data_IF_201448170319
#
_entry.id   IF_201448170319
#
_cell.length_a   1.000
_cell.length_b   1.000
_cell.length_c   1.000
_cell.angle_alpha   90.00
_cell.angle_beta   90.00
_cell.angle_gamma   90.00
#
_symmetry.space_group_name_H-M   'P 1'
#
loop_
_entity.id
_entity.type
_entity.pdbx_description
1 polymer ?
#
# COMPACT_ATOMS: atom_id res chain seq x y z
N UNK A 1 -1.37 9.30 11.63
CA UNK A 1 -1.32 7.88 10.57
C UNK A 1 -2.13 7.90 9.59
N UNK A 2 -3.35 8.37 9.81
CA UNK A 2 -4.31 8.49 8.61
C UNK A 2 -4.38 9.63 7.47
N UNK A 3 -3.41 11.06 7.72
CA UNK A 3 -2.90 11.58 6.75
C UNK A 3 -1.73 10.65 6.11
N UNK A 4 -0.37 10.31 6.51
CA UNK A 4 0.22 9.49 5.70
C UNK A 4 -0.73 8.19 4.88
N UNK A 5 -1.29 7.36 5.40
CA UNK A 5 -2.17 6.65 4.89
C UNK A 5 -2.76 7.23 3.10
N UNK A 6 -3.28 8.83 3.94
CA UNK A 6 -4.08 9.04 2.01
C UNK A 6 -3.24 9.73 1.51
N UNK A 7 -1.91 10.22 1.53
CA UNK A 7 -1.30 10.77 0.59
C UNK A 7 -0.72 9.58 0.55
N UNK A 8 0.61 8.37 0.77
CA UNK A 8 0.85 7.01 0.24
C UNK A 8 -0.58 6.74 -0.45
N UNK A 9 -2.01 6.80 -0.30
CA UNK A 9 -3.17 5.93 -1.11
C UNK A 9 -2.59 7.25 -2.52
N UNK A 10 -2.85 8.76 -2.46
CA UNK A 10 -3.41 8.95 -3.42
C UNK A 10 -2.10 9.20 -4.41
N UNK A 11 -0.73 8.78 -3.74
CA UNK A 11 0.23 8.39 -5.10
C UNK A 11 0.46 7.34 -5.71
N UNK A 12 -0.13 6.25 -4.66
CA UNK A 12 -0.21 5.02 -5.84
C UNK A 12 -1.61 5.13 -6.52
N UNK A 13 -2.52 5.93 -6.45
CA UNK A 13 -3.85 6.03 -7.04
C UNK A 13 -3.37 6.70 -8.54
N UNK A 14 -2.50 7.63 -8.40
CA UNK A 14 -2.34 8.42 -9.11
C UNK A 14 -0.92 7.27 -10.45
N UNK A 15 -0.16 6.96 -9.86
CA UNK A 15 0.71 6.01 -10.23
C UNK A 15 -0.09 4.65 -11.26
N UNK A 16 -1.13 4.21 -10.35
CA UNK A 16 -2.07 3.28 -11.22
C UNK A 16 -2.60 4.07 -12.31
N UNK A 17 -3.54 5.02 -12.11
CA UNK A 17 -3.66 5.80 -13.13
C UNK A 17 -2.95 6.18 -14.23
N UNK A 18 -1.96 6.58 -14.27
CA UNK A 18 -0.77 6.58 -15.28
C UNK A 18 -0.59 5.47 -16.00
N UNK A 19 0.34 4.33 -15.19
CA UNK A 19 0.05 3.32 -15.74
C UNK A 19 -1.27 2.73 -16.51
N UNK A 20 -2.07 2.93 -16.52
CA UNK A 20 -3.85 2.53 -16.99
C UNK A 20 -3.85 3.16 -18.32
N UNK A 21 -3.32 4.75 -17.93
CA UNK A 21 -3.60 5.38 -19.59
C UNK A 21 -2.61 5.13 -20.50
N UNK A 22 -1.45 4.97 -19.97
CA UNK A 22 0.03 4.53 -20.55
C UNK A 22 -0.20 3.57 -21.54
N UNK A 23 -0.51 2.19 -20.66
CA UNK A 23 -0.79 1.13 -21.62
C UNK A 23 -2.57 1.15 -22.30
N UNK A 24 -3.27 2.16 -22.11
CA UNK A 24 -4.29 2.49 -23.40
C UNK A 24 -3.78 2.79 -24.54
N UNK A 25 -3.11 3.80 -24.22
CA UNK A 25 -2.43 4.96 -25.73
C UNK A 25 -1.32 3.80 -25.82
N UNK A 26 -0.64 3.08 -25.51
CA UNK A 26 0.47 1.79 -26.25
C UNK A 26 -0.43 0.63 -27.11
N UNK A 27 -1.89 0.09 -26.45
CA UNK A 27 -2.70 -0.68 -27.25
C UNK A 27 -3.17 0.07 -28.39
N UNK A 28 -4.01 1.20 -28.17
CA UNK A 28 -4.54 1.85 -29.11
C UNK A 28 -2.98 2.31 -30.52
N UNK A 29 -2.21 2.28 -30.60
CA UNK A 29 -1.08 2.64 -31.15
C UNK A 29 -0.55 1.36 -31.96
N UNK A 30 -0.60 0.47 -31.34
CA UNK A 30 0.74 -0.89 -31.82
C UNK A 30 -0.71 -2.21 -31.92
N UNK A 31 -1.88 -2.31 -32.09
CA UNK A 31 -2.91 -2.68 -31.92
C UNK A 31 -4.09 -2.14 -32.04
N UNK A 32 -4.79 -1.57 -33.19
CA UNK A 32 -5.94 -0.73 -32.93
C UNK A 32 -7.14 -1.63 -33.33
N UNK A 33 -6.74 -3.05 -33.85
CA UNK A 33 -8.24 -4.25 -33.90
C UNK A 33 -8.35 -4.89 -32.67
N UNK A 34 -7.36 -4.74 -31.58
CA UNK A 34 -7.26 -5.04 -30.04
C UNK A 34 -8.10 -4.41 -29.28
N UNK A 35 -8.22 -2.79 -29.55
CA UNK A 35 -9.10 -2.09 -28.87
C UNK A 35 -10.54 -1.80 -28.92
N UNK A 36 -11.14 -2.87 -29.32
CA UNK A 36 -12.22 -3.50 -28.83
C UNK A 36 -12.43 -3.65 -27.60
N UNK A 37 -12.79 -2.93 -26.84
CA UNK A 37 -13.24 -3.10 -25.39
C UNK A 37 -13.68 -4.75 -25.16
N UNK A 38 -13.54 -5.43 -24.15
CA UNK A 38 -14.08 -6.28 -23.81
C UNK A 38 -14.96 -6.09 -23.03
N UNK A 39 -16.41 -6.43 -23.56
CA UNK A 39 -17.73 -5.77 -22.23
C UNK A 39 -17.25 -6.47 -20.91
N UNK A 40 -15.93 -6.10 -20.26
CA UNK A 40 -16.24 -6.39 -18.68
C UNK A 40 -17.29 -5.81 -17.85
N UNK A 41 -18.02 -6.77 -17.30
CA UNK A 41 -18.98 -6.18 -16.29
C UNK A 41 -18.61 -5.62 -15.06
N UNK A 42 -19.50 -4.53 -14.82
CA UNK A 42 -18.57 -3.36 -13.45
C UNK A 42 -17.91 -4.30 -12.51
N UNK A 43 -18.88 -5.31 -12.10
CA UNK A 43 -18.20 -6.08 -11.01
C UNK A 43 -16.19 -6.76 -11.32
N UNK A 44 -16.54 -7.49 -12.15
CA UNK A 44 -15.33 -7.91 -12.76
C UNK A 44 -14.02 -6.89 -13.25
N UNK A 45 -14.76 -5.34 -13.46
CA UNK A 45 -13.99 -4.11 -13.59
C UNK A 45 -13.30 -3.95 -12.28
N UNK A 46 -14.60 -3.44 -11.31
CA UNK A 46 -14.16 -3.36 -9.64
C UNK A 46 -13.31 -3.82 -9.67
N UNK A 47 -13.39 -5.15 -9.07
CA UNK A 47 -12.52 -6.33 -8.40
C UNK A 47 -11.03 -6.60 -9.16
N UNK A 48 -10.66 -6.32 -10.32
CA UNK A 48 -9.76 -6.06 -11.12
C UNK A 48 -8.85 -4.88 -11.04
N UNK A 49 -9.37 -3.50 -10.24
CA UNK A 49 -8.68 -2.24 -10.24
C UNK A 49 -8.59 -2.42 -8.74
N UNK A 50 -9.47 -2.96 -7.96
CA UNK A 50 -9.16 -3.07 -6.40
C UNK A 50 -7.75 -3.74 -6.50
N UNK A 51 -7.71 -4.96 -6.83
CA UNK A 51 -6.42 -5.96 -7.44
C UNK A 51 -5.47 -5.06 -7.93
N UNK A 52 -5.04 -4.75 -8.75
CA UNK A 52 -4.23 -3.76 -9.08
C UNK A 52 -4.05 -2.17 -7.91
N UNK A 53 -4.89 -2.14 -7.30
CA UNK A 53 -4.42 -0.82 -6.63
C UNK A 53 -3.89 -1.42 -5.14
N UNK A 54 -3.71 -2.83 -4.55
CA UNK A 54 -3.37 -3.68 -3.80
C UNK A 54 -1.64 -4.25 -4.49
N UNK A 55 -1.80 -4.45 -5.10
CA UNK A 55 -0.60 -5.41 -6.07
C UNK A 55 0.63 -3.33 -6.66
N UNK A 56 0.01 -2.10 -6.58
CA UNK A 56 0.82 -1.18 -6.75
C UNK A 56 1.26 -0.61 -5.24
N UNK A 57 -0.05 -0.59 -4.06
CA UNK A 57 0.36 -0.48 -2.85
C UNK A 57 1.67 -1.27 -2.42
N UNK A 58 1.75 -2.80 -2.32
CA UNK A 58 2.63 -3.45 -1.85
C UNK A 58 4.04 -2.99 -2.46
N UNK A 59 3.86 -2.98 -3.78
CA UNK A 59 5.34 -2.82 -4.89
C UNK A 59 5.81 -1.23 -4.01
N UNK A 60 4.69 -0.64 -3.82
CA UNK A 60 5.35 1.36 -3.48
C UNK A 60 6.31 0.63 -2.05
N UNK A 61 5.50 0.05 -1.17
CA UNK A 61 5.99 -0.22 0.41
C UNK A 61 7.31 -1.18 0.06
N UNK A 62 7.11 -1.87 -0.98
CA UNK A 62 8.67 -2.59 -0.98
C UNK A 62 9.22 -1.74 -1.70
N UNK A 63 9.41 -1.14 -2.69
CA UNK A 63 10.58 0.06 -3.00
C UNK A 63 11.10 0.95 -1.71
N UNK A 64 9.94 1.46 -0.78
CA UNK A 64 10.67 2.56 0.00
C UNK A 64 10.89 1.81 1.02
N UNK A 65 10.80 0.87 1.73
CA UNK A 65 11.08 0.51 2.76
C UNK A 65 12.43 -0.87 2.80
N UNK A 66 12.81 -0.97 0.88
CA UNK A 66 13.89 -1.27 0.65
C UNK A 66 15.33 -0.04 -0.01
N UNK A 67 15.09 1.01 -0.09
CA UNK A 67 15.78 1.85 -0.10
C UNK A 67 15.74 2.94 0.30
N UNK A 68 14.38 3.23 1.26
CA UNK A 68 14.11 4.66 2.37
C UNK A 68 14.02 3.68 3.69
N UNK A 69 13.49 4.23 4.76
CA UNK A 69 13.65 4.60 6.11
C UNK A 69 11.94 4.54 6.75
N UNK A 70 11.57 5.49 5.10
CA UNK A 70 10.27 5.73 5.47
C UNK A 70 9.19 6.10 3.76
N UNK A 71 7.92 5.98 3.81
CA UNK A 71 7.27 6.16 2.85
C UNK A 71 7.17 8.05 2.64
N UNK A 72 6.67 8.16 1.72
CA UNK A 72 6.62 10.03 1.06
C UNK A 72 5.93 10.21 2.07
N UNK A 73 4.47 9.66 2.48
CA UNK A 73 3.29 10.05 2.95
C UNK A 73 3.48 10.05 4.64
N UNK A 74 4.71 8.72 4.78
CA UNK A 74 5.32 8.71 6.86
C UNK A 74 5.92 10.33 6.87
N UNK A 75 6.82 11.03 5.78
CA UNK A 75 7.68 12.07 5.74
C UNK A 75 7.12 13.27 6.05
N UNK A 76 5.59 13.38 4.95
CA UNK A 76 4.64 14.75 4.93
C UNK A 76 3.74 14.16 6.07
N UNK A 77 3.41 13.24 6.60
CA UNK A 77 3.26 13.25 8.13
C UNK A 77 3.96 12.81 9.60
N UNK A 78 5.15 13.29 9.24
CA UNK A 78 6.40 13.31 10.13
C UNK A 78 6.28 11.82 11.17
N UNK A 79 5.97 11.18 10.67
CA UNK A 79 5.91 10.09 11.21
C UNK A 79 7.45 8.95 10.85
N UNK A 80 7.42 8.54 11.91
CA UNK A 80 8.72 7.62 11.78
C UNK A 80 8.59 6.15 12.51
N UNK A 81 8.85 5.27 11.85
CA UNK A 81 9.09 3.44 12.14
C UNK A 81 9.85 3.42 13.21
N UNK A 82 9.77 2.81 14.87
CA UNK A 82 10.47 2.55 15.57
C UNK A 82 10.06 1.38 16.09
N UNK A 83 11.08 0.31 16.36
CA UNK A 83 10.60 -1.13 17.15
C UNK A 83 10.20 -1.24 18.87
N UNK A 84 9.61 -1.66 18.63
CA UNK A 84 9.07 -1.55 20.58
C UNK A 84 10.01 -1.78 21.45
N UNK A 85 11.19 -1.62 21.34
CA UNK A 85 12.47 -1.32 22.04
C UNK A 85 12.67 0.32 21.74
N UNK A 86 12.46 0.91 20.79
CA UNK A 86 12.45 2.32 20.40
C UNK A 86 13.70 2.21 19.29
N UNK A 87 14.38 1.74 18.65
CA UNK A 87 15.12 1.43 18.31
C UNK A 87 14.86 1.88 16.53
N UNK A 88 15.52 2.24 15.73
CA UNK A 88 15.82 2.42 14.71
C UNK A 88 15.27 0.83 13.61
N UNK A 89 14.78 0.27 13.18
CA UNK A 89 14.10 -0.71 12.31
C UNK A 89 15.30 -1.05 11.51
N UNK A 90 15.48 -2.57 11.51
CA UNK A 90 16.52 -2.83 10.33
C UNK A 90 15.74 -2.68 9.29
N UNK A 91 16.14 -3.04 8.03
CA UNK A 91 15.05 -3.24 6.45
C UNK A 91 14.64 -4.43 6.29
N UNK A 92 15.01 -5.54 7.04
CA UNK A 92 15.18 -7.34 7.10
C UNK A 92 13.09 -6.77 8.28
N UNK A 93 13.28 -6.10 9.05
CA UNK A 93 12.36 -5.80 9.68
C UNK A 93 11.36 -5.07 9.40
N UNK A 94 11.30 -3.81 8.19
CA UNK A 94 10.66 -3.14 7.64
C UNK A 94 9.83 -3.96 6.17
N UNK A 95 10.65 -5.09 5.47
CA UNK A 95 10.41 -6.05 4.67
C UNK A 95 9.32 -7.13 5.29
N UNK A 96 9.81 -7.79 6.70
CA UNK A 96 8.44 -8.37 7.40
C UNK A 96 7.06 -7.70 7.45
N UNK A 97 6.88 -6.00 8.11
CA UNK A 97 6.08 -5.72 7.82
C UNK A 97 5.38 -5.77 6.98
N UNK A 98 5.99 -5.64 5.34
CA UNK A 98 4.70 -5.58 3.95
C UNK A 98 3.75 -7.08 4.35
N UNK A 99 4.95 -8.13 4.84
CA UNK A 99 4.16 -9.19 4.48
C UNK A 99 3.39 -9.29 5.76
N UNK A 100 3.42 -8.45 6.76
CA UNK A 100 2.14 -8.70 7.82
C UNK A 100 1.24 -7.85 7.59
N UNK A 101 1.46 -6.59 6.75
CA UNK A 101 0.04 -5.96 5.93
C UNK A 101 -0.79 -7.04 4.71
N UNK A 102 0.07 -7.72 4.02
CA UNK A 102 -0.65 -8.78 3.62
C UNK A 102 -1.46 -9.31 4.54
N UNK A 103 -0.71 -10.12 5.39
CA UNK A 103 -1.41 -10.95 6.33
C UNK A 103 -3.03 -10.02 7.10
N UNK A 104 -2.45 -9.02 7.24
CA UNK A 104 -3.38 -8.31 7.85
C UNK A 104 -4.71 -7.61 6.88
N UNK A 105 -4.16 -7.59 5.94
CA UNK A 105 -5.61 -7.59 4.80
C UNK A 105 -6.38 -8.30 4.00
N UNK A 106 -5.44 -9.97 4.39
CA UNK A 106 -6.39 -10.92 3.75
C UNK A 106 -7.89 -11.54 4.63
N UNK A 107 -8.06 -11.24 5.80
CA UNK A 107 -9.27 -10.86 6.52
C UNK A 107 -10.33 -9.76 6.05
N UNK A 108 -10.01 -9.23 4.76
CA UNK A 108 -11.18 -8.39 4.59
C UNK A 108 -11.12 -6.71 5.17
N UNK A 109 -9.02 -6.72 5.68
CA UNK A 109 -8.98 -5.93 6.09
C UNK A 109 -9.04 -5.53 8.03
N UNK A 110 -9.62 -6.41 8.27
CA UNK A 110 -10.24 -6.23 10.05
C UNK A 110 -8.76 -6.40 10.57
N UNK A 111 -7.71 -7.18 10.14
CA UNK A 111 -6.25 -6.79 10.84
C UNK A 111 -5.74 -5.33 10.81
N UNK A 112 -6.50 -4.28 10.07
CA UNK A 112 -6.39 -2.87 10.28
C UNK A 112 -7.29 -2.60 10.73
N UNK A 113 -8.39 -3.18 10.72
CA UNK A 113 -9.86 -2.31 12.33
C UNK A 113 -9.57 -2.72 13.34
N UNK A 114 -8.55 -3.73 13.56
CA UNK A 114 -8.29 -3.98 15.01
C UNK A 114 -7.48 -3.00 15.85
N UNK A 115 -6.54 -1.80 14.74
CA UNK A 115 -6.22 -0.85 15.31
C UNK A 115 -7.28 0.61 15.74
N UNK A 116 -8.32 0.11 15.47
CA UNK A 116 -9.63 1.24 16.01
C UNK A 116 -9.99 0.32 16.87
N UNK A 117 -9.97 -0.68 17.77
CA UNK A 117 -10.54 -1.17 18.73
C UNK A 117 -9.79 -1.75 19.60
N UNK A 118 -8.27 -1.16 19.40
CA UNK A 118 -7.05 -1.49 20.42
C UNK A 118 -7.05 -0.48 21.04
N UNK A 119 -6.72 -0.35 22.69
CA UNK A 119 -5.92 0.76 23.35
C UNK A 119 -4.77 1.00 22.81
N UNK A 120 -3.47 0.67 22.37
CA UNK A 120 -2.51 0.80 21.81
C UNK A 120 -2.40 1.40 20.48
N UNK A 121 -4.23 1.37 20.08
CA UNK A 121 -4.06 2.10 18.57
C UNK A 121 -3.09 1.13 17.40
N UNK A 122 -2.45 -0.28 18.04
CA UNK A 122 -1.38 -0.83 17.28
C UNK A 122 -2.35 -1.97 16.57
N UNK A 123 -2.51 -2.09 14.85
CA UNK A 123 -3.23 -3.09 14.13
C UNK A 123 -2.19 -4.76 14.21
N UNK A 124 -2.84 -5.32 13.39
CA UNK A 124 -1.71 -6.95 13.38
C UNK A 124 -0.87 -6.60 12.70
N UNK A 125 -0.79 -5.96 11.54
CA UNK A 125 0.79 -5.29 11.67
C UNK A 125 1.78 -4.83 12.16
N UNK A 126 1.13 -4.72 12.90
CA UNK A 126 2.34 -4.02 13.76
C UNK A 126 2.88 -4.34 15.27
N UNK A 127 1.75 -5.36 15.15
CA UNK A 127 2.27 -6.60 16.62
C UNK A 127 2.74 -7.67 16.03
N UNK A 128 2.42 -8.07 14.89
CA UNK A 128 3.25 -9.18 14.13
C UNK A 128 4.81 -8.70 13.49
N UNK A 129 4.90 -7.16 13.24
CA UNK A 129 6.35 -6.71 12.72
C UNK A 129 7.22 -6.28 14.03
N UNK A 130 6.69 -5.95 15.22
CA UNK A 130 6.93 -5.47 16.28
C UNK A 130 7.51 -4.44 16.43
N UNK A 131 6.79 -3.49 15.44
CA UNK A 131 6.82 -1.91 14.73
C UNK A 131 5.81 -1.18 15.44
N UNK A 132 5.61 0.18 16.02
CA UNK A 132 5.01 0.79 15.86
C UNK A 132 4.94 2.31 14.92
N UNK A 133 4.42 3.12 14.84
CA UNK A 133 4.33 4.15 14.20
C UNK A 133 4.83 5.50 15.53
N UNK A 134 5.51 6.40 15.22
CA UNK A 134 5.37 7.76 16.29
C UNK A 134 6.06 8.94 15.69
N UNK A 135 5.26 9.80 15.95
CA UNK A 135 5.39 11.00 15.62
C UNK A 135 6.70 11.77 16.18
N UNK A 136 7.72 12.73 15.48
CA UNK A 136 8.66 13.28 15.86
C UNK A 136 8.48 14.72 15.41
#
# INVERSE_FOLDING_TARGET
RIMAAIVDACIVAAGLLGFIAATAITIQKLAPAASATPHLTPQVAAIGLAGAFIVFTLLYQFVFFTFSESTLGMRYARIALCTFADDNPSRSAMRRRIFASVLAACPLGLGFLWACLDEDSLGWHDRISRMYQRSY
#
